data_IF_938966034558
#
_entry.id   IF_938966034558
#
_cell.length_a   1.000
_cell.length_b   1.000
_cell.length_c   1.000
_cell.angle_alpha   90.00
_cell.angle_beta   90.00
_cell.angle_gamma   90.00
#
_symmetry.space_group_name_H-M   'P 1'
#
loop_
_entity.id
_entity.type
_entity.pdbx_description
1 polymer ?
#
# COMPACT_ATOMS: atom_id res chain seq x y z
N UNK A 1 -29.24 4.19 -38.50
CA UNK A 1 -27.80 5.21 -38.65
C UNK A 1 -28.20 5.55 -37.07
N UNK A 2 -29.18 6.46 -36.85
CA UNK A 2 -29.48 7.58 -35.68
C UNK A 2 -28.95 6.34 -33.96
N UNK A 3 -29.26 5.20 -34.22
CA UNK A 3 -28.50 4.42 -32.65
C UNK A 3 -27.08 4.84 -32.83
N UNK A 4 -26.82 4.04 -33.51
CA UNK A 4 -25.02 4.02 -33.88
C UNK A 4 -24.78 5.89 -32.99
N UNK A 5 -25.03 6.79 -33.71
CA UNK A 5 -24.75 8.35 -33.34
C UNK A 5 -24.66 8.34 -31.78
N UNK A 6 -26.16 7.77 -31.46
CA UNK A 6 -26.70 7.90 -29.74
C UNK A 6 -25.75 7.29 -29.10
N UNK A 7 -25.50 6.07 -29.37
CA UNK A 7 -24.03 5.27 -28.21
C UNK A 7 -22.90 5.86 -28.25
N UNK A 8 -22.54 6.34 -29.41
CA UNK A 8 -21.14 7.61 -29.54
C UNK A 8 -20.70 8.76 -28.74
N UNK A 9 -22.28 9.16 -28.78
CA UNK A 9 -22.16 10.57 -27.74
C UNK A 9 -22.52 10.00 -26.55
N UNK A 10 -22.95 8.65 -26.00
CA UNK A 10 -22.99 8.55 -24.64
C UNK A 10 -21.85 8.23 -24.36
N UNK A 11 -21.17 7.24 -25.08
CA UNK A 11 -19.44 6.92 -24.82
C UNK A 11 -18.41 7.73 -24.54
N UNK A 12 -18.53 9.18 -25.79
CA UNK A 12 -18.09 10.43 -25.14
C UNK A 12 -18.16 10.69 -24.02
N UNK A 13 -19.64 11.28 -23.33
CA UNK A 13 -20.18 11.94 -22.52
C UNK A 13 -19.58 11.44 -20.89
N UNK A 14 -19.69 9.88 -21.07
CA UNK A 14 -18.92 8.87 -19.67
C UNK A 14 -17.58 8.62 -20.22
N UNK A 15 -16.94 9.04 -20.91
CA UNK A 15 -14.75 9.57 -21.23
C UNK A 15 -14.74 10.42 -20.89
N UNK A 16 -15.24 11.87 -21.06
CA UNK A 16 -15.56 12.87 -20.67
C UNK A 16 -15.29 13.44 -19.23
N UNK A 17 -16.15 12.76 -18.58
CA UNK A 17 -16.65 12.48 -16.89
C UNK A 17 -15.32 11.43 -16.04
N UNK A 18 -15.39 10.45 -16.91
CA UNK A 18 -14.34 9.91 -15.92
C UNK A 18 -12.71 10.50 -15.95
N UNK A 19 -12.42 11.60 -17.22
CA UNK A 19 -11.01 12.59 -17.13
C UNK A 19 -11.28 13.37 -16.08
N UNK A 20 -12.15 13.76 -15.63
CA UNK A 20 -12.59 14.99 -14.71
C UNK A 20 -12.00 14.77 -13.47
N UNK A 21 -12.41 13.27 -12.73
CA UNK A 21 -11.24 12.78 -11.52
C UNK A 21 -10.18 13.04 -11.59
N UNK A 22 -9.60 12.58 -12.58
CA UNK A 22 -7.82 12.84 -12.39
C UNK A 22 -7.19 13.79 -12.45
N UNK A 23 -7.95 15.12 -12.74
CA UNK A 23 -7.55 16.58 -12.44
C UNK A 23 -7.11 17.45 -11.28
N UNK A 24 -7.25 16.58 -9.72
CA UNK A 24 -7.55 16.68 -9.01
C UNK A 24 -5.87 16.28 -8.13
N UNK A 25 -4.78 15.66 -8.55
CA UNK A 25 -3.66 15.82 -8.55
C UNK A 25 -2.87 16.89 -8.93
N UNK A 26 -2.76 17.57 -8.11
CA UNK A 26 -1.70 19.07 -7.93
C UNK A 26 -0.27 18.68 -7.98
N UNK A 27 0.55 18.40 -9.48
CA UNK A 27 1.34 18.71 -9.59
C UNK A 27 2.36 19.65 -8.65
N UNK A 28 2.52 19.40 -7.32
CA UNK A 28 3.30 20.84 -7.05
C UNK A 28 5.06 20.48 -7.48
N UNK A 29 5.43 21.03 -8.26
CA UNK A 29 6.41 21.06 -8.72
C UNK A 29 7.11 22.15 -7.51
N UNK A 30 8.05 21.09 -6.76
CA UNK A 30 9.14 21.79 -6.17
C UNK A 30 10.49 22.40 -6.85
N UNK A 31 9.62 23.47 -6.16
CA UNK A 31 11.24 24.86 -6.96
C UNK A 31 12.02 24.46 -5.80
N UNK A 32 13.07 24.04 -6.48
CA UNK A 32 14.78 24.01 -5.82
C UNK A 32 15.19 25.42 -5.62
N UNK A 33 14.61 25.89 -4.96
CA UNK A 33 15.51 27.11 -4.85
C UNK A 33 16.85 27.02 -4.11
N UNK A 34 17.26 27.17 -5.17
CA UNK A 34 19.21 27.10 -5.60
C UNK A 34 19.99 27.63 -4.67
N UNK A 35 19.72 27.63 -3.06
CA UNK A 35 20.87 28.03 -2.19
C UNK A 35 21.98 29.30 -2.87
N UNK A 36 21.95 30.09 -3.24
CA UNK A 36 23.51 30.57 -3.61
C UNK A 36 24.55 30.76 -2.67
N UNK A 37 25.51 29.40 -2.29
CA UNK A 37 26.72 29.46 -1.59
C UNK A 37 27.27 30.81 -1.72
N UNK A 38 27.30 31.55 -1.30
CA UNK A 38 28.42 32.63 -1.02
C UNK A 38 29.88 31.79 -0.34
N UNK A 39 30.57 31.72 -0.88
CA UNK A 39 31.96 31.54 -0.77
C UNK A 39 32.64 32.97 0.28
N UNK A 40 32.47 32.88 0.86
CA UNK A 40 32.74 34.44 2.13
C UNK A 40 33.72 33.87 3.08
N UNK A 41 34.70 33.67 3.41
CA UNK A 41 35.65 33.71 4.47
C UNK A 41 34.68 32.13 5.17
N UNK A 42 36.28 31.64 5.46
CA UNK A 42 36.19 30.32 6.46
C UNK A 42 35.49 30.65 7.60
N UNK A 43 34.26 30.26 7.69
CA UNK A 43 33.47 30.32 8.77
C UNK A 43 33.76 29.70 10.49
N UNK A 44 34.84 30.25 10.95
CA UNK A 44 35.32 29.63 12.11
C UNK A 44 34.17 29.09 13.05
N UNK A 45 33.72 27.69 13.13
CA UNK A 45 32.58 26.93 13.77
C UNK A 45 33.77 26.89 15.04
N UNK A 46 33.08 27.79 15.93
CA UNK A 46 33.40 27.58 17.29
C UNK A 46 32.95 26.45 18.03
N UNK A 47 33.03 24.87 17.55
CA UNK A 47 32.20 24.15 18.77
C UNK A 47 32.94 24.44 20.11
N UNK A 48 31.01 24.61 20.28
CA UNK A 48 31.86 24.28 22.85
C UNK A 48 32.05 23.04 22.86
N UNK A 49 33.45 22.55 23.24
CA UNK A 49 33.66 21.11 23.39
C UNK A 49 33.33 20.76 24.88
N UNK A 50 32.37 21.03 25.12
CA UNK A 50 31.52 20.57 26.54
C UNK A 50 32.16 21.09 27.85
N UNK A 51 33.08 21.91 27.41
CA UNK A 51 34.13 22.73 28.65
C UNK A 51 33.17 23.52 29.32
N UNK A 52 32.65 23.24 30.94
CA UNK A 52 32.12 24.51 31.33
C UNK A 52 32.11 25.49 32.03
N UNK A 53 33.76 25.88 31.49
CA UNK A 53 34.76 27.05 31.91
C UNK A 53 34.45 28.46 30.71
N UNK A 54 34.28 27.55 29.46
CA UNK A 54 34.28 28.36 28.44
C UNK A 54 32.78 29.23 28.36
N UNK A 55 32.43 29.94 27.74
CA UNK A 55 31.34 31.04 27.75
C UNK A 55 30.12 30.22 26.59
N UNK A 56 28.91 29.98 27.16
CA UNK A 56 28.17 29.46 25.65
C UNK A 56 27.80 30.25 24.80
N UNK A 57 27.73 29.61 23.47
CA UNK A 57 27.58 30.18 22.22
C UNK A 57 26.33 30.54 21.98
N UNK A 58 25.18 30.05 22.95
CA UNK A 58 23.88 29.77 22.46
C UNK A 58 23.25 30.90 22.63
N UNK A 59 24.44 31.81 23.56
CA UNK A 59 23.73 33.52 24.53
C UNK A 59 24.04 34.36 23.76
N UNK A 60 24.99 34.09 22.79
CA UNK A 60 25.90 35.09 21.72
C UNK A 60 25.63 34.98 20.48
N UNK A 61 25.55 34.27 19.77
CA UNK A 61 25.27 33.65 18.20
C UNK A 61 23.54 34.01 18.20
N UNK A 62 23.56 34.56 16.95
CA UNK A 62 22.26 35.04 16.21
C UNK A 62 21.99 33.74 15.58
N UNK A 63 20.58 33.51 16.20
CA UNK A 63 20.16 32.16 15.82
C UNK A 63 19.38 31.63 14.59
N UNK A 64 20.15 31.90 13.75
CA UNK A 64 20.09 31.36 12.21
C UNK A 64 21.62 30.78 12.16
N UNK A 65 22.48 30.39 12.74
CA UNK A 65 23.52 29.75 13.32
C UNK A 65 23.46 28.44 13.66
N UNK A 66 22.50 28.43 14.57
CA UNK A 66 22.39 27.67 15.40
C UNK A 66 21.31 26.02 15.63
N UNK A 67 21.87 26.28 13.88
CA UNK A 67 20.58 25.44 13.57
C UNK A 67 20.84 24.00 14.51
N UNK A 68 21.47 23.57 14.87
CA UNK A 68 21.54 22.00 15.41
C UNK A 68 21.34 22.04 16.93
N UNK A 69 21.24 23.58 17.90
CA UNK A 69 20.83 23.55 18.99
C UNK A 69 19.08 23.99 18.70
N UNK A 70 18.24 24.50 17.40
CA UNK A 70 17.26 24.76 17.79
C UNK A 70 16.93 22.93 16.99
N UNK A 71 17.82 22.99 16.17
CA UNK A 71 16.54 21.00 16.53
C UNK A 71 16.35 20.47 17.09
N UNK A 72 17.49 20.61 18.58
CA UNK A 72 17.88 19.36 19.50
C UNK A 72 16.74 19.98 20.89
N UNK A 73 16.73 21.49 20.78
CA UNK A 73 16.37 21.85 22.22
C UNK A 73 14.89 22.40 21.85
N UNK A 74 14.81 22.71 20.35
CA UNK A 74 13.49 23.49 19.94
C UNK A 74 12.37 22.38 19.33
N UNK A 75 13.44 21.45 18.49
CA UNK A 75 12.52 21.36 17.03
C UNK A 75 12.26 19.49 17.83
N UNK A 76 13.01 18.90 18.23
CA UNK A 76 12.87 17.85 18.79
C UNK A 76 12.06 17.20 19.67
N UNK A 77 12.05 18.45 20.79
CA UNK A 77 11.17 18.16 21.66
C UNK A 77 9.91 18.08 21.34
N UNK A 78 9.49 19.32 20.56
CA UNK A 78 8.23 20.01 19.78
C UNK A 78 7.44 18.93 18.93
N UNK A 79 8.22 17.82 18.15
CA UNK A 79 7.96 16.86 17.75
C UNK A 79 7.00 15.99 18.51
N UNK A 80 6.04 16.41 18.66
CA UNK A 80 4.66 14.97 19.30
C UNK A 80 5.08 13.56 19.16
N UNK A 81 4.96 12.91 20.47
CA UNK A 81 5.38 11.41 20.47
C UNK A 81 4.20 10.62 19.84
N UNK A 82 3.01 11.67 19.74
CA UNK A 82 2.18 11.38 19.16
C UNK A 82 1.43 11.57 17.66
N UNK A 83 2.75 11.59 17.36
CA UNK A 83 2.56 12.13 15.71
C UNK A 83 2.33 10.76 15.04
N UNK A 84 1.43 10.67 13.61
CA UNK A 84 1.32 9.41 13.00
C UNK A 84 2.36 9.09 12.41
N UNK A 85 3.40 9.53 12.39
CA UNK A 85 5.06 8.87 11.86
C UNK A 85 5.69 7.89 13.30
N UNK A 86 4.93 8.19 14.39
CA UNK A 86 6.08 7.92 15.57
C UNK A 86 4.92 7.07 17.15
N UNK A 87 3.66 7.01 16.85
CA UNK A 87 2.52 6.75 17.87
C UNK A 87 1.84 5.51 16.68
N UNK A 88 1.47 4.36 17.46
CA UNK A 88 0.67 3.66 16.69
C UNK A 88 -0.44 4.29 16.63
N UNK A 89 -0.94 4.77 15.74
CA UNK A 89 -2.40 4.22 15.08
C UNK A 89 -3.89 3.62 15.76
N UNK A 90 -4.78 4.24 16.74
CA UNK A 90 -5.72 3.51 17.59
C UNK A 90 -6.80 2.91 16.71
N UNK A 91 -6.53 1.83 15.68
CA UNK A 91 -7.33 1.24 14.94
C UNK A 91 -8.85 0.86 15.21
N UNK A 92 -8.95 -0.01 16.70
CA UNK A 92 -9.64 -0.15 16.96
C UNK A 92 -11.24 0.73 17.88
N UNK A 93 -10.37 2.09 18.35
CA UNK A 93 -10.77 2.89 18.88
C UNK A 93 -11.45 3.60 17.90
N UNK A 94 -11.08 4.00 16.70
CA UNK A 94 -11.54 4.59 15.97
C UNK A 94 -12.52 3.82 15.47
N UNK A 95 -12.51 3.10 15.01
CA UNK A 95 -13.47 1.81 14.32
C UNK A 95 -14.60 2.50 15.17
N UNK A 96 -14.63 1.97 16.68
CA UNK A 96 -15.52 2.02 17.55
C UNK A 96 -16.36 3.50 17.64
N UNK A 97 -15.45 3.83 18.03
CA UNK A 97 -15.88 5.80 17.65
C UNK A 97 -16.52 6.47 16.18
N UNK A 98 -15.94 6.07 15.50
CA UNK A 98 -17.34 6.09 14.23
C UNK A 98 -18.14 5.36 13.87
N UNK A 99 -17.75 4.72 14.63
CA UNK A 99 -19.37 3.22 14.41
C UNK A 99 -19.52 2.31 13.27
N UNK A 100 -18.49 2.26 12.54
CA UNK A 100 -18.10 1.94 11.27
C UNK A 100 -18.82 0.48 11.44
N UNK A 101 -18.15 -0.56 11.82
CA UNK A 101 -19.47 -1.50 12.15
C UNK A 101 -20.80 -1.76 12.20
N UNK A 102 -21.41 -0.78 13.15
CA UNK A 102 -22.72 -0.41 12.72
C UNK A 102 -23.14 -0.10 11.58
N UNK A 103 -22.42 1.08 11.12
CA UNK A 103 -22.68 1.69 9.96
C UNK A 103 -22.66 0.52 8.34
N UNK A 104 -21.50 -0.67 8.98
CA UNK A 104 -21.52 -1.62 7.70
C UNK A 104 -22.55 -2.55 7.61
N UNK A 105 -23.07 -2.68 9.32
CA UNK A 105 -24.35 -3.85 9.56
C UNK A 105 -25.42 -2.31 8.88
N UNK A 106 -25.80 -1.40 8.68
CA UNK A 106 -27.38 -0.63 8.73
C UNK A 106 -27.30 -0.22 7.10
N UNK A 107 -26.04 -0.19 6.62
CA UNK A 107 -25.60 0.36 4.91
C UNK A 107 -26.31 -0.85 4.17
N UNK A 108 -26.43 -2.21 4.60
CA UNK A 108 -26.59 -3.41 3.70
C UNK A 108 -25.94 -3.86 3.10
N UNK A 109 -24.14 -3.46 3.61
CA UNK A 109 -23.37 -3.87 2.96
C UNK A 109 -23.14 -5.44 2.65
N UNK A 110 -22.98 -6.07 4.37
CA UNK A 110 -23.16 -7.31 4.18
C UNK A 110 -24.03 -8.55 3.70
N UNK A 111 -25.58 -7.75 2.94
CA UNK A 111 -26.56 -8.23 2.62
C UNK A 111 -26.12 -8.22 1.37
N UNK A 112 -25.72 -6.97 0.81
CA UNK A 112 -25.02 -7.06 -1.20
C UNK A 112 -23.61 -7.94 -1.64
N UNK A 113 -22.60 -7.87 -0.03
CA UNK A 113 -22.04 -8.99 -0.41
C UNK A 113 -22.69 -10.91 -0.60
N UNK A 114 -23.43 -11.25 0.53
CA UNK A 114 -23.98 -11.87 0.44
C UNK A 114 -24.58 -12.45 -0.80
N UNK A 115 -25.44 -11.65 -1.26
CA UNK A 115 -25.84 -11.41 -2.76
C UNK A 115 -25.51 -12.19 -3.58
N UNK A 116 -23.88 -11.60 -3.64
CA UNK A 116 -22.60 -11.96 -4.60
C UNK A 116 -21.84 -13.24 -4.08
N UNK A 117 -22.66 -13.99 -3.06
CA UNK A 117 -22.07 -15.07 -2.20
C UNK A 117 -21.20 -15.40 -1.93
N UNK A 118 -20.98 -14.47 -1.51
CA UNK A 118 -19.59 -14.02 -0.44
C UNK A 118 -20.26 -14.60 0.77
N UNK A 119 -20.64 -15.54 0.87
CA UNK A 119 -20.88 -15.46 2.50
C UNK A 119 -19.38 -16.39 3.44
N UNK A 120 -19.81 -16.16 4.50
CA UNK A 120 -19.06 -16.74 5.81
C UNK A 120 -18.14 -18.13 5.53
N UNK A 121 -18.89 -18.95 4.78
CA UNK A 121 -17.90 -19.87 3.98
C UNK A 121 -17.08 -20.22 3.62
N UNK A 122 -17.46 -18.94 2.68
CA UNK A 122 -16.38 -18.88 1.79
C UNK A 122 -15.15 -17.72 2.30
N UNK A 123 -15.48 -17.11 2.83
CA UNK A 123 -14.66 -16.26 3.84
C UNK A 123 -13.61 -17.30 5.02
N UNK A 124 -13.99 -18.40 5.12
CA UNK A 124 -13.09 -19.23 5.99
C UNK A 124 -12.06 -19.97 5.25
N UNK A 125 -12.51 -20.09 3.91
CA UNK A 125 -12.19 -20.52 2.82
C UNK A 125 -10.45 -19.54 2.58
N UNK A 126 -11.42 -18.04 2.06
CA UNK A 126 -10.09 -17.70 1.87
C UNK A 126 -9.31 -16.70 2.69
N UNK A 127 -9.10 -17.27 4.21
CA UNK A 127 -8.73 -16.99 4.97
C UNK A 127 -7.32 -17.68 5.20
N UNK A 128 -7.14 -19.45 5.37
CA UNK A 128 -5.71 -19.48 4.64
C UNK A 128 -4.78 -19.10 3.22
N UNK A 129 -5.74 -18.49 2.02
CA UNK A 129 -5.14 -18.53 1.36
C UNK A 129 -4.57 -17.00 1.32
N UNK A 130 -5.49 -16.01 1.80
CA UNK A 130 -4.95 -14.46 2.48
C UNK A 130 -3.51 -14.48 3.55
N UNK A 131 -3.35 -16.10 4.21
CA UNK A 131 -2.39 -16.45 4.83
C UNK A 131 -1.26 -16.29 4.19
N UNK A 132 -1.16 -17.24 3.06
CA UNK A 132 -0.17 -17.30 2.30
C UNK A 132 0.14 -16.49 1.56
N UNK A 133 -0.78 -15.63 1.21
CA UNK A 133 -0.45 -14.43 0.06
C UNK A 133 0.46 -13.37 1.48
N UNK A 134 0.37 -13.80 2.71
CA UNK A 134 1.06 -12.64 3.88
C UNK A 134 0.31 -11.30 3.78
N UNK A 135 -0.99 -11.56 3.21
CA UNK A 135 -1.95 -10.43 3.90
C UNK A 135 -1.95 -9.76 5.32
N UNK A 136 -2.24 -10.88 6.17
CA UNK A 136 -1.80 -10.69 7.66
C UNK A 136 -0.56 -10.18 8.05
N UNK A 137 0.16 -10.77 7.56
CA UNK A 137 1.60 -9.85 7.65
C UNK A 137 1.67 -8.26 7.16
N UNK A 138 0.98 -8.16 6.29
CA UNK A 138 1.35 -6.83 5.88
C UNK A 138 0.20 -5.70 6.64
N UNK A 139 -0.94 -6.28 7.01
CA UNK A 139 -1.25 -5.44 8.41
C UNK A 139 -0.90 -5.69 9.71
N UNK A 140 -0.21 -5.97 9.76
CA UNK A 140 1.02 -6.16 11.19
C UNK A 140 2.63 -5.12 11.11
N UNK A 141 2.73 -4.78 9.71
CA UNK A 141 3.37 -3.65 9.44
C UNK A 141 3.30 -1.97 9.72
N UNK A 142 3.90 -1.56 11.16
CA UNK A 142 3.59 -0.22 11.28
C UNK A 142 3.26 0.73 10.57
N UNK A 143 4.06 0.36 9.12
CA UNK A 143 3.66 1.86 7.68
C UNK A 143 2.54 2.17 7.28
N UNK A 144 1.75 0.62 7.66
CA UNK A 144 0.24 0.27 6.92
C UNK A 144 -0.74 0.58 7.89
N UNK A 145 -0.55 -0.22 9.16
CA UNK A 145 -1.26 0.74 9.87
C UNK A 145 -1.08 2.08 10.35
N UNK A 146 -0.24 2.98 10.24
CA UNK A 146 -0.09 4.54 10.52
C UNK A 146 -0.39 5.13 8.69
N UNK A 147 -0.03 4.82 8.05
CA UNK A 147 -0.35 5.64 6.75
C UNK A 147 -1.80 5.06 5.80
N UNK A 148 -2.06 3.62 5.87
CA UNK A 148 -3.21 2.70 5.64
C UNK A 148 -4.43 2.87 6.16
N UNK A 149 -3.99 2.40 7.05
CA UNK A 149 -5.33 2.88 8.20
C UNK A 149 -6.26 3.83 8.40
N UNK A 150 -5.33 5.10 8.90
CA UNK A 150 -6.16 6.56 8.93
C UNK A 150 -6.76 6.78 7.65
N UNK A 151 -6.39 6.40 6.35
CA UNK A 151 -6.61 6.61 4.81
C UNK A 151 -7.55 6.21 4.53
N UNK A 152 -8.31 4.94 5.36
CA UNK A 152 -9.18 3.93 4.93
C UNK A 152 -10.33 4.26 6.15
N UNK A 153 -9.97 4.21 7.14
CA UNK A 153 -10.84 4.21 8.25
C UNK A 153 -11.66 5.80 8.63
N UNK A 154 -10.91 6.92 8.58
CA UNK A 154 -11.60 8.20 8.53
C UNK A 154 -12.86 8.53 7.52
N UNK A 155 -12.21 8.03 6.12
CA UNK A 155 -13.28 8.74 4.89
C UNK A 155 -14.15 7.30 4.53
N UNK A 156 -14.23 6.23 5.91
CA UNK A 156 -15.51 4.89 5.95
C UNK A 156 -16.45 5.38 5.66
N UNK A 157 -17.14 6.17 6.62
CA UNK A 157 -18.29 6.85 6.73
C UNK A 157 -19.07 7.37 5.46
N UNK A 158 -17.82 8.23 5.09
CA UNK A 158 -18.45 8.81 3.38
C UNK A 158 -18.87 7.51 2.29
N UNK A 159 -17.60 7.02 2.68
CA UNK A 159 -17.39 6.06 1.39
C UNK A 159 -18.39 4.65 1.22
N UNK A 160 -19.06 4.41 2.24
CA UNK A 160 -19.84 3.18 2.26
C UNK A 160 -21.00 3.02 1.71
N UNK A 161 -22.31 4.21 1.46
CA UNK A 161 -22.84 4.25 1.17
C UNK A 161 -22.47 4.37 -0.69
N UNK A 162 -21.41 4.26 -1.21
CA UNK A 162 -20.45 4.15 -2.41
C UNK A 162 -20.22 3.24 -2.58
N UNK A 163 -19.68 2.08 -1.76
CA UNK A 163 -19.44 1.56 -2.13
C UNK A 163 -20.44 0.02 -1.97
N UNK A 164 -21.55 0.34 -1.38
CA UNK A 164 -22.77 -0.62 -1.13
C UNK A 164 -23.23 -0.37 -3.20
N UNK A 165 -23.40 0.97 -3.44
CA UNK A 165 -23.45 0.91 -4.49
C UNK A 165 -22.63 0.27 -5.76
N UNK A 166 -21.34 0.07 -5.35
CA UNK A 166 -20.48 -0.28 -6.39
C UNK A 166 -20.62 -1.66 -6.45
N UNK A 167 -20.95 -2.45 -5.02
CA UNK A 167 -20.73 -3.59 -5.23
C UNK A 167 -22.31 -4.51 -5.77
N UNK A 168 -23.28 -3.66 -5.74
CA UNK A 168 -24.27 -3.62 -6.32
C UNK A 168 -24.36 -3.76 -7.79
N UNK A 169 -23.32 -3.53 -8.92
CA UNK A 169 -23.16 -3.46 -9.87
C UNK A 169 -22.96 -4.87 -10.09
N UNK A 170 -23.56 -5.13 -11.97
CA UNK A 170 -23.38 -6.10 -12.28
C UNK A 170 -22.11 -6.64 -12.84
N UNK A 171 -21.33 -7.97 -12.25
CA UNK A 171 -19.91 -7.93 -12.39
C UNK A 171 -19.36 -7.59 -13.74
N UNK A 172 -20.24 -8.14 -14.99
CA UNK A 172 -20.13 -7.13 -15.77
C UNK A 172 -19.53 -6.02 -15.87
N UNK A 173 -19.66 -5.17 -15.30
CA UNK A 173 -19.28 -3.73 -14.92
C UNK A 173 -17.18 -3.50 -14.35
N UNK A 174 -17.07 -4.60 -14.05
CA UNK A 174 -15.88 -4.64 -13.17
C UNK A 174 -14.85 -5.63 -14.48
N UNK A 175 -15.47 -6.52 -15.04
CA UNK A 175 -14.62 -7.05 -15.98
C UNK A 175 -14.53 -6.01 -16.91
N UNK A 176 -15.62 -5.53 -17.66
CA UNK A 176 -15.85 -4.52 -18.78
C UNK A 176 -14.88 -3.26 -18.31
N UNK A 177 -14.84 -2.73 -17.29
CA UNK A 177 -14.09 -1.49 -16.75
C UNK A 177 -12.44 -2.13 -16.84
N UNK A 178 -12.21 -3.51 -16.39
CA UNK A 178 -10.97 -3.77 -16.08
C UNK A 178 -10.15 -4.37 -17.46
N UNK A 179 -11.66 -4.57 -18.65
CA UNK A 179 -10.50 -5.62 -20.14
C UNK A 179 -10.44 -3.73 -21.04
N UNK A 180 -11.23 -2.84 -20.27
CA UNK A 180 -11.50 -1.79 -21.10
C UNK A 180 -10.34 -0.78 -20.72
N UNK A 181 -9.74 -0.68 -19.31
CA UNK A 181 -8.49 -0.74 -18.69
C UNK A 181 -7.19 -1.11 -19.32
N UNK A 182 -7.06 -2.39 -19.52
CA UNK A 182 -6.31 -2.72 -20.28
C UNK A 182 -5.80 -2.85 -21.75
N UNK A 183 -7.07 -2.49 -22.35
CA UNK A 183 -7.45 -1.78 -23.70
C UNK A 183 -6.73 -0.90 -24.17
N UNK A 184 -7.04 0.36 -23.10
CA UNK A 184 -6.43 1.46 -23.01
C UNK A 184 -4.78 1.26 -22.92
N UNK A 185 -4.45 0.45 -21.69
CA UNK A 185 -2.85 0.46 -21.89
C UNK A 185 -2.12 -0.40 -23.11
N UNK A 186 -2.64 -0.90 -23.73
CA UNK A 186 -2.43 -2.03 -24.97
C UNK A 186 -2.54 -1.04 -26.26
N UNK A 187 -3.33 0.46 -26.39
CA UNK A 187 -3.52 0.80 -27.48
C UNK A 187 -2.35 2.38 -26.81
N UNK A 188 -1.78 2.00 -26.50
CA UNK A 188 -0.51 3.55 -25.70
C UNK A 188 -1.30 4.39 -25.37
N UNK A 189 -2.45 4.70 -24.79
CA UNK A 189 -2.72 6.05 -24.38
C UNK A 189 -2.35 6.91 -23.28
N UNK A 190 -1.01 6.49 -23.14
CA UNK A 190 0.04 7.03 -21.90
C UNK A 190 0.63 7.80 -23.18
N UNK A 191 1.63 8.73 -22.63
CA UNK A 191 2.51 8.93 -23.33
C UNK A 191 3.64 7.87 -23.34
N UNK A 192 5.00 7.90 -24.71
CA UNK A 192 5.96 7.51 -24.13
C UNK A 192 6.10 6.09 -23.50
N UNK A 193 6.08 4.83 -24.73
CA UNK A 193 6.19 3.57 -24.96
C UNK A 193 6.33 2.49 -23.55
N UNK A 194 6.10 3.18 -22.10
CA UNK A 194 6.16 2.34 -20.83
C UNK A 194 4.76 1.88 -20.35
N UNK A 195 4.88 0.69 -20.23
CA UNK A 195 3.55 0.06 -19.69
C UNK A 195 3.33 0.60 -18.47
N UNK A 196 2.15 1.40 -18.41
CA UNK A 196 1.77 2.12 -17.33
C UNK A 196 1.10 1.42 -16.21
N UNK A 197 2.22 0.56 -15.28
CA UNK A 197 1.90 0.06 -14.29
C UNK A 197 0.78 0.55 -13.50
N UNK A 198 -0.10 1.23 -13.38
CA UNK A 198 -1.33 1.53 -12.72
C UNK A 198 -2.16 1.35 -13.58
N UNK A 199 -2.17 1.63 -14.98
CA UNK A 199 -3.38 0.95 -15.88
C UNK A 199 -3.79 -0.76 -15.49
N UNK A 200 -2.06 -1.06 -15.98
CA UNK A 200 -2.53 -2.30 -15.65
C UNK A 200 -2.28 -3.12 -14.63
N UNK A 201 -1.99 -2.63 -13.31
CA UNK A 201 -2.49 -3.43 -11.99
C UNK A 201 -3.78 -2.95 -11.77
N UNK A 202 -4.51 -1.55 -12.26
CA UNK A 202 -5.58 -0.92 -12.38
C UNK A 202 -6.49 -2.16 -13.03
N UNK A 203 -6.93 -2.16 -14.20
CA UNK A 203 -6.98 -3.51 -15.24
C UNK A 203 -7.10 -4.65 -14.29
N UNK A 204 -5.77 -5.22 -14.53
CA UNK A 204 -5.77 -6.73 -14.27
C UNK A 204 -6.46 -6.80 -12.46
N UNK A 205 -6.92 -5.90 -11.60
CA UNK A 205 -7.75 -5.87 -10.39
C UNK A 205 -9.15 -5.54 -10.63
N UNK A 206 -9.35 -5.05 -11.30
CA UNK A 206 -10.88 -4.98 -11.61
C UNK A 206 -11.22 -6.17 -12.28
N UNK A 207 -10.55 -6.98 -13.11
CA UNK A 207 -11.18 -7.80 -14.13
C UNK A 207 -10.56 -9.49 -12.80
N UNK A 208 -9.86 -9.77 -12.39
CA UNK A 208 -9.77 -10.32 -11.00
C UNK A 208 -11.03 -10.40 -10.27
N UNK A 209 -11.51 -8.72 -9.78
CA UNK A 209 -12.78 -8.58 -8.90
C UNK A 209 -14.42 -8.80 -9.90
N UNK A 210 -14.46 -8.72 -11.05
CA UNK A 210 -14.91 -9.05 -11.78
C UNK A 210 -15.31 -10.53 -12.02
N UNK A 211 -14.27 -11.33 -12.00
CA UNK A 211 -14.39 -12.41 -11.80
C UNK A 211 -14.81 -13.50 -10.34
N UNK A 212 -13.97 -12.71 -9.48
CA UNK A 212 -14.51 -13.00 -8.03
C UNK A 212 -15.61 -12.34 -8.28
N UNK A 213 -16.41 -11.96 -8.30
CA UNK A 213 -17.74 -11.40 -8.02
C UNK A 213 -18.89 -11.93 -9.36
N UNK A 214 -18.47 -12.65 -10.08
CA UNK A 214 -19.27 -13.45 -11.09
C UNK A 214 -19.38 -14.96 -10.44
N UNK A 215 -19.14 -15.05 -8.83
CA UNK A 215 -18.44 -16.35 -8.76
C UNK A 215 -17.68 -17.29 -9.02
N UNK A 216 -17.06 -16.73 -10.04
CA UNK A 216 -16.11 -17.76 -11.21
C UNK A 216 -14.79 -18.69 -10.25
N UNK A 217 -14.65 -17.88 -9.49
CA UNK A 217 -13.35 -18.76 -8.47
C UNK A 217 -13.66 -19.43 -8.21
N UNK A 218 -13.39 -21.23 -9.76
CA UNK A 218 -13.01 -22.06 -8.89
C UNK A 218 -11.56 -22.17 -8.43
N UNK A 219 -11.62 -22.08 -7.05
CA UNK A 219 -10.76 -22.67 -5.49
C UNK A 219 -9.96 -23.61 -6.34
N UNK A 220 -8.68 -24.02 -6.29
CA UNK A 220 -7.88 -25.00 -6.91
C UNK A 220 -8.09 -25.77 -5.64
N UNK A 221 -8.66 -26.93 -5.62
CA UNK A 221 -8.91 -28.23 -4.81
C UNK A 221 -7.15 -28.59 -4.98
N UNK A 222 -7.07 -28.59 -3.45
CA UNK A 222 -5.83 -28.96 -2.63
C UNK A 222 -5.95 -30.84 -3.24
N UNK A 223 -6.32 -31.32 -3.54
CA UNK A 223 -6.71 -32.74 -4.01
C UNK A 223 -5.55 -33.43 -4.75
N UNK A 224 -4.53 -32.42 -5.38
CA UNK A 224 -3.64 -32.39 -7.02
C UNK A 224 -2.45 -32.18 -6.06
N UNK A 225 -1.67 -32.03 -4.61
CA UNK A 225 -0.68 -32.50 -4.17
C UNK A 225 -0.13 -33.79 -4.53
N UNK A 226 0.96 -34.36 -5.81
CA UNK A 226 0.85 -35.66 -5.95
C UNK A 226 1.79 -36.62 -4.85
N UNK A 227 0.93 -37.54 -4.69
CA UNK A 227 2.16 -38.78 -4.50
C UNK A 227 3.83 -38.88 -5.25
N UNK A 228 4.41 -38.16 -4.53
CA UNK A 228 6.11 -38.06 -4.48
C UNK A 228 6.06 -39.29 -3.98
N UNK A 229 6.44 -40.47 -5.78
CA UNK A 229 7.06 -41.14 -5.69
C UNK A 229 8.40 -41.48 -4.39
N UNK A 230 8.53 -42.04 -3.60
CA UNK A 230 9.52 -42.32 -2.95
C UNK A 230 10.73 -43.46 -3.87
N UNK A 231 11.19 -42.99 -4.28
CA UNK A 231 12.22 -43.35 -5.45
C UNK A 231 13.68 -43.73 -4.32
N UNK A 232 13.00 -44.68 -3.55
CA UNK A 232 14.65 -44.89 -3.18
C UNK A 232 16.28 -45.38 -4.12
N UNK A 233 16.25 -44.50 -4.00
CA UNK A 233 17.98 -44.07 -4.49
C UNK A 233 18.70 -45.01 -3.42
N UNK A 234 19.17 -46.09 -3.77
CA UNK A 234 20.51 -46.79 -2.90
C UNK A 234 21.69 -46.50 -3.53
N UNK A 235 22.42 -45.78 -2.63
CA UNK A 235 23.71 -44.52 -2.72
C UNK A 235 24.71 -46.04 -2.31
N UNK A 236 25.78 -46.22 -3.20
CA UNK A 236 26.78 -47.72 -3.01
C UNK A 236 27.75 -47.04 -1.68
N UNK A 237 28.24 -48.22 -0.26
CA UNK A 237 29.29 -47.98 0.06
C UNK A 237 30.65 -48.14 -0.24
N UNK A 238 31.12 -47.29 -0.51
CA UNK A 238 32.88 -47.01 -0.46
C UNK A 238 33.20 -46.88 0.61
N UNK A 239 34.15 -48.28 1.02
CA UNK A 239 34.60 -47.93 2.19
C UNK A 239 36.38 -47.00 1.42
N UNK A 240 36.68 -46.47 2.57
CA UNK A 240 38.17 -45.33 2.59
C UNK A 240 37.90 -45.18 3.51
N UNK A 241 39.16 -44.81 4.78
CA UNK A 241 39.99 -45.22 5.06
C UNK A 241 41.30 -44.33 4.95
N UNK A 242 41.46 -44.05 6.74
CA UNK A 242 42.59 -43.96 7.01
C UNK A 242 42.92 -42.24 7.20
N UNK A 243 42.96 -41.65 8.05
CA UNK A 243 44.39 -41.26 8.72
C UNK A 243 43.94 -40.79 10.35
N UNK A 244 44.64 -41.57 11.58
CA UNK A 244 44.44 -40.98 12.69
C UNK A 244 45.58 -39.43 13.31
N UNK A 245 44.76 -39.14 13.43
CA UNK A 245 45.23 -37.68 14.46
C UNK A 245 45.78 -38.44 15.82
N UNK A 246 47.42 -37.80 15.92
CA UNK A 246 48.32 -38.22 17.42
C UNK A 246 48.78 -36.52 17.10
N UNK A 247 48.67 -36.04 17.92
CA UNK A 247 49.38 -34.26 18.12
C UNK A 247 48.84 -33.80 19.29
N UNK A 248 49.30 -34.36 20.77
CA UNK A 248 48.88 -33.81 22.34
C UNK A 248 49.73 -32.37 22.42
N UNK A 249 49.40 -31.66 22.93
CA UNK A 249 49.88 -30.07 23.37
C UNK A 249 50.80 -30.32 24.87
N UNK A 250 52.19 -30.21 24.80
CA UNK A 250 52.72 -29.79 26.03
C UNK A 250 53.09 -28.35 25.71
#
# INVERSE_FOLDING_TARGET
TTNVEMMSKQILLSLALLCSVGALTSTRRFGTTAVRRSSGRGNVRMENFGLSFAEDQTENTPGAILGEYRLKETFVPSVRRDNLLTSDYPVLERVADLNLLTLTAESGLLEALEAKGLTLSTLEKLLPVAEDLGALSLIQNPIVKNLIAPLLIEPAPLLLPGLVSLITLPSQFFTLTGVALLALDANGFIADEEISIPLLVGGALFVGLGVLSSGGVSVPSSSGQGSRASSSSSAPISSEGSTRRKGIRI
#
